data_IF_966780720312
#
_entry.id   IF_966780720312
#
_cell.length_a   1.000
_cell.length_b   1.000
_cell.length_c   1.000
_cell.angle_alpha   90.00
_cell.angle_beta   90.00
_cell.angle_gamma   90.00
#
_symmetry.space_group_name_H-M   'P 1'
#
loop_
_entity.id
_entity.type
_entity.pdbx_description
1 polymer ?
#
# COMPACT_ATOMS: atom_id res chain seq x y z
N UNK A 1 -3.84 -14.44 2.64
CA UNK A 1 -2.46 -14.79 2.34
C UNK A 1 -1.85 -13.66 2.76
N UNK A 2 -0.04 -13.40 2.90
CA UNK A 2 0.92 -12.84 3.35
C UNK A 2 0.68 -10.86 2.59
N UNK A 3 0.37 -11.34 1.63
CA UNK A 3 0.42 -10.00 0.90
C UNK A 3 -1.18 -9.47 1.11
N UNK A 4 -1.97 -9.57 1.99
CA UNK A 4 -3.40 -9.28 1.83
C UNK A 4 -2.72 -8.34 3.55
N UNK A 5 -2.04 -9.31 4.55
CA UNK A 5 -2.01 -9.00 5.85
C UNK A 5 -1.35 -7.49 5.61
N UNK A 6 -0.56 -7.40 4.87
CA UNK A 6 0.39 -6.40 4.51
C UNK A 6 -0.55 -5.15 3.85
N UNK A 7 -1.38 -5.42 2.93
CA UNK A 7 -2.10 -4.25 2.46
C UNK A 7 -3.04 -3.65 3.51
N UNK A 8 -3.53 -4.45 4.42
CA UNK A 8 -4.56 -4.27 5.97
C UNK A 8 -3.75 -3.44 6.43
N UNK A 9 -1.95 -3.83 6.90
CA UNK A 9 -1.33 -2.99 7.41
C UNK A 9 -1.02 -1.71 7.34
N UNK A 10 -1.20 -1.76 5.77
CA UNK A 10 -0.58 -0.47 5.22
C UNK A 10 -1.88 0.58 4.92
N UNK A 11 -3.19 0.04 5.14
CA UNK A 11 -4.16 1.16 5.30
C UNK A 11 -4.14 1.78 6.61
N UNK A 12 -3.58 0.67 7.75
CA UNK A 12 -3.78 1.54 9.14
C UNK A 12 -2.60 2.08 9.21
N UNK A 13 -1.25 2.15 8.47
CA UNK A 13 -0.16 2.67 8.84
C UNK A 13 -0.73 4.51 7.92
N UNK A 14 -1.29 4.28 6.74
CA UNK A 14 -1.68 5.82 6.29
C UNK A 14 -2.65 6.46 7.19
N UNK A 15 -3.37 6.19 7.86
CA UNK A 15 -4.27 6.58 8.91
C UNK A 15 -3.61 7.39 9.91
N UNK A 16 -2.41 6.94 10.57
CA UNK A 16 -1.37 7.64 11.33
C UNK A 16 -0.70 8.88 10.60
N UNK A 17 -0.22 8.04 9.60
CA UNK A 17 1.30 9.21 9.03
C UNK A 17 1.02 8.49 7.32
N UNK A 18 1.36 9.65 6.37
CA UNK A 18 1.34 9.60 4.85
C UNK A 18 2.86 8.68 4.55
N UNK A 19 3.52 9.10 5.82
CA UNK A 19 5.14 8.20 5.42
C UNK A 19 5.46 6.84 6.17
N UNK A 20 4.28 6.44 6.93
CA UNK A 20 4.52 5.17 7.38
C UNK A 20 3.71 4.01 5.99
N UNK A 21 2.81 4.43 5.50
CA UNK A 21 2.62 3.61 4.23
C UNK A 21 4.08 2.93 3.55
N UNK A 22 4.53 3.84 3.18
CA UNK A 22 5.94 3.62 2.90
C UNK A 22 6.92 3.02 2.86
N UNK A 23 7.02 2.74 4.69
CA UNK A 23 7.79 2.08 5.03
C UNK A 23 7.23 0.91 5.59
N UNK A 24 5.84 0.51 5.70
CA UNK A 24 5.41 -0.77 4.94
C UNK A 24 5.84 -1.33 3.98
N UNK A 25 5.52 -0.73 3.20
CA UNK A 25 5.79 -0.92 1.65
C UNK A 25 7.09 -1.76 1.12
N UNK A 26 8.05 -1.16 1.62
CA UNK A 26 9.60 -1.15 1.50
C UNK A 26 9.91 -1.49 2.24
N UNK A 27 9.20 -2.54 3.53
CA UNK A 27 10.03 -3.39 4.59
C UNK A 27 9.09 -4.43 4.00
N UNK A 28 7.99 -4.91 3.81
CA UNK A 28 7.35 -6.18 3.57
C UNK A 28 7.00 -6.42 1.32
N UNK A 29 7.17 -5.01 0.93
CA UNK A 29 7.09 -5.75 -0.60
C UNK A 29 8.27 -5.52 -1.18
N UNK A 30 9.23 -4.68 -0.75
CA UNK A 30 10.38 -4.26 -1.61
C UNK A 30 11.90 -5.20 -0.94
N UNK A 31 12.27 -5.22 0.43
CA UNK A 31 12.69 -5.74 0.94
C UNK A 31 12.30 -7.35 1.30
N UNK A 32 10.83 -7.87 0.61
CA UNK A 32 10.51 -9.19 1.03
C UNK A 32 10.99 -9.66 2.00
N UNK A 33 10.33 -8.87 2.81
CA UNK A 33 10.29 -9.61 4.78
C UNK A 33 9.27 -10.81 4.63
N UNK A 34 9.56 -12.17 5.09
CA UNK A 34 8.70 -12.94 5.23
C UNK A 34 7.74 -13.10 6.02
N UNK A 35 8.41 -12.02 7.28
CA UNK A 35 8.03 -12.11 8.44
C UNK A 35 6.76 -11.23 8.30
N UNK A 36 5.27 -11.65 7.61
CA UNK A 36 4.04 -10.80 7.62
C UNK A 36 3.44 -11.31 8.54
N UNK A 37 3.24 -11.57 10.08
CA UNK A 37 2.10 -12.40 10.79
C UNK A 37 1.45 -10.59 11.10
N UNK A 38 -0.04 -11.09 12.12
CA UNK A 38 -0.76 -10.05 12.85
C UNK A 38 0.34 -9.25 14.04
N UNK A 39 0.82 -9.99 14.34
CA UNK A 39 1.96 -9.51 15.63
C UNK A 39 3.35 -9.16 14.93
N UNK A 40 3.62 -9.30 13.96
CA UNK A 40 4.95 -8.85 13.62
C UNK A 40 4.54 -7.73 12.76
N UNK A 41 3.10 -7.06 12.26
CA UNK A 41 2.95 -5.96 11.38
C UNK A 41 2.69 -4.90 12.34
N UNK A 42 2.23 -5.24 13.82
CA UNK A 42 2.02 -4.32 14.69
C UNK A 42 3.72 -4.12 15.73
N UNK A 43 3.99 -4.93 15.78
CA UNK A 43 5.36 -4.52 16.45
C UNK A 43 6.34 -3.72 15.63
N UNK A 44 6.67 -3.98 14.41
CA UNK A 44 6.73 -3.34 13.38
C UNK A 44 6.22 -1.79 13.28
N UNK A 45 4.96 -1.92 13.15
CA UNK A 45 4.22 -0.37 13.25
C UNK A 45 4.60 1.04 14.87
N UNK A 46 5.14 -0.27 16.17
CA UNK A 46 5.41 0.33 17.29
C UNK A 46 6.77 1.03 16.58
N UNK A 47 8.16 0.09 15.97
CA UNK A 47 8.92 0.17 15.92
C UNK A 47 9.31 1.59 15.15
N UNK A 48 8.79 1.66 13.92
CA UNK A 48 8.52 3.28 13.38
C UNK A 48 7.53 4.56 13.55
N UNK A 49 7.29 4.03 15.00
CA UNK A 49 6.50 5.03 16.08
C UNK A 49 5.26 5.30 15.88
N UNK A 50 4.16 4.41 15.22
CA UNK A 50 2.92 4.49 15.57
C UNK A 50 2.60 3.98 16.83
N UNK A 51 1.25 4.33 17.00
CA UNK A 51 0.36 3.91 18.03
C UNK A 51 0.21 2.53 18.14
N UNK A 52 0.75 1.35 19.05
CA UNK A 52 0.18 0.35 19.00
C UNK A 52 -1.01 -0.19 19.04
N UNK A 53 -1.99 0.61 19.91
CA UNK A 53 -3.31 0.14 20.41
C UNK A 53 -4.42 1.04 19.35
N UNK A 54 -3.82 2.01 18.70
CA UNK A 54 -4.57 2.34 17.43
C UNK A 54 -4.73 1.84 16.12
N UNK A 55 -3.33 1.48 16.24
CA UNK A 55 -3.02 0.42 14.72
C UNK A 55 -3.15 -0.99 14.73
N UNK A 56 -3.84 -1.45 15.70
CA UNK A 56 -4.25 -2.90 16.07
C UNK A 56 -5.40 -2.61 16.54
N UNK A 57 -6.55 -1.43 16.94
CA UNK A 57 -7.81 -1.33 16.49
C UNK A 57 -7.77 -1.19 15.25
N UNK A 58 -7.40 -0.70 14.64
CA UNK A 58 -7.67 -0.07 13.06
C UNK A 58 -7.31 -1.85 12.29
N UNK A 59 -6.17 -2.58 12.50
CA UNK A 59 -5.85 -3.97 11.48
C UNK A 59 -7.38 -4.74 11.93
N UNK A 60 -7.86 -5.11 13.35
CA UNK A 60 -8.94 -5.36 13.36
C UNK A 60 -10.39 -5.55 12.96
N UNK A 61 -10.27 -4.27 12.79
CA UNK A 61 -11.28 -3.74 11.65
C UNK A 61 -12.29 -3.77 10.67
N UNK A 62 -13.02 -4.71 10.95
CA UNK A 62 -14.06 -5.16 9.26
C UNK A 62 -13.98 -4.50 8.57
N UNK A 63 -14.15 -2.67 8.64
CA UNK A 63 -13.72 -1.65 8.06
C UNK A 63 -12.66 -1.61 6.87
N UNK A 64 -11.18 -1.74 7.74
CA UNK A 64 -10.10 -2.08 7.07
C UNK A 64 -9.90 -3.10 5.95
N UNK A 65 -10.84 -3.91 6.28
CA UNK A 65 -11.03 -4.96 4.85
C UNK A 65 -11.54 -4.85 4.17
N UNK A 66 -12.85 -4.31 4.26
CA UNK A 66 -13.60 -3.37 3.09
C UNK A 66 -12.87 -2.64 2.22
N UNK A 67 -12.18 -1.62 2.74
CA UNK A 67 -11.68 -0.12 2.41
C UNK A 67 -10.22 -0.85 1.72
N UNK A 68 -9.00 -2.01 1.86
CA UNK A 68 -8.67 -2.86 0.96
C UNK A 68 -9.85 -3.33 0.03
N UNK A 69 -10.78 -3.92 0.15
CA UNK A 69 -10.72 -4.93 -0.83
C UNK A 69 -11.50 -3.76 -1.99
N UNK A 70 -12.16 -2.27 -1.48
CA UNK A 70 -12.87 -1.32 -2.21
C UNK A 70 -11.11 -0.94 -3.23
N UNK A 71 -10.35 -0.89 -2.49
CA UNK A 71 -8.68 -0.14 -3.54
C UNK A 71 -8.93 -1.48 -4.71
N UNK A 72 -8.75 -2.74 -4.33
CA UNK A 72 -8.56 -3.46 -5.41
C UNK A 72 -9.54 -3.79 -5.95
N UNK A 73 -10.90 -3.39 -6.08
CA UNK A 73 -12.11 -3.38 -7.07
C UNK A 73 -12.26 -2.34 -7.92
N UNK A 74 -11.26 -0.63 -7.25
CA UNK A 74 -11.20 0.02 -7.56
C UNK A 74 -10.19 0.45 -9.15
N UNK A 75 -8.69 -0.31 -8.49
CA UNK A 75 -7.77 -0.69 -9.56
C UNK A 75 -8.34 -1.57 -10.55
N UNK A 76 -9.10 -2.90 -10.37
CA UNK A 76 -9.55 -3.78 -11.57
C UNK A 76 -10.35 -2.93 -12.55
N UNK A 77 -11.70 -1.76 -12.22
CA UNK A 77 -12.32 -1.09 -12.76
C UNK A 77 -11.27 -0.61 -14.04
N UNK A 78 -10.22 0.05 -13.12
CA UNK A 78 -9.62 0.68 -13.89
C UNK A 78 -8.38 -0.03 -14.64
N UNK A 79 -8.49 -1.55 -15.19
CA UNK A 79 -7.61 -2.49 -15.73
C UNK A 79 -6.00 -2.26 -14.97
N UNK A 80 -6.50 -2.21 -13.78
CA UNK A 80 -5.28 -2.85 -12.91
C UNK A 80 -5.60 -4.24 -12.01
N UNK A 81 -4.80 -5.30 -12.59
CA UNK A 81 -5.41 -6.63 -12.34
C UNK A 81 -3.78 -7.13 -11.37
N UNK A 82 -2.57 -6.52 -11.31
CA UNK A 82 -1.58 -7.04 -10.53
C UNK A 82 -0.80 -5.63 -10.63
N UNK A 83 0.48 -5.92 -9.47
CA UNK A 83 1.46 -4.77 -10.08
C UNK A 83 3.03 -5.28 -10.16
N UNK A 84 3.60 -4.48 -10.50
CA UNK A 84 3.28 -3.06 -10.40
C UNK A 84 2.59 -2.54 -11.68
N UNK A 85 2.17 -1.65 -12.05
CA UNK A 85 1.60 -1.04 -12.96
C UNK A 85 0.54 0.49 -12.39
N UNK A 86 1.53 1.71 -13.62
CA UNK A 86 1.51 2.74 -13.16
C UNK A 86 0.68 3.56 -14.19
N UNK A 87 -0.29 4.41 -13.89
CA UNK A 87 -1.05 5.11 -14.80
C UNK A 87 -1.08 6.86 -14.18
N UNK A 88 -1.25 7.30 -15.57
CA UNK A 88 -1.15 9.26 -15.47
C UNK A 88 -1.89 9.75 -15.88
N UNK A 89 -2.35 10.27 -15.85
CA UNK A 89 -3.96 10.78 -16.32
C UNK A 89 -4.99 10.04 -16.94
N UNK A 90 -5.05 9.16 -16.68
CA UNK A 90 -5.66 7.71 -17.34
C UNK A 90 -5.24 7.06 -17.95
N UNK A 91 -3.78 7.17 -18.86
CA UNK A 91 -3.28 6.52 -19.37
C UNK A 91 -2.20 5.25 -19.10
N UNK A 92 -1.99 4.08 -19.39
CA UNK A 92 -0.92 3.37 -18.54
C UNK A 92 0.88 4.06 -19.06
N UNK A 93 1.27 3.66 -17.73
CA UNK A 93 2.63 4.23 -18.57
C UNK A 93 3.59 2.70 -17.87
N UNK A 94 4.96 3.51 -18.35
CA UNK A 94 6.21 2.01 -17.57
C UNK A 94 5.77 2.37 -16.47
N UNK A 95 7.03 0.82 -15.90
CA UNK A 95 7.52 1.39 -14.65
C UNK A 95 8.95 2.01 -14.07
N UNK A 96 9.55 2.28 -14.90
CA UNK A 96 11.09 3.10 -14.94
C UNK A 96 10.36 4.32 -14.81
N UNK A 97 11.01 5.09 -14.03
CA UNK A 97 11.38 6.54 -13.56
C UNK A 97 11.16 7.69 -15.30
N UNK A 98 12.34 6.94 -16.09
CA UNK A 98 11.55 7.77 -17.40
C UNK A 98 10.55 7.65 -18.23
N UNK A 99 10.07 6.15 -18.23
CA UNK A 99 8.82 5.92 -18.26
C UNK A 99 7.73 7.13 -17.72
N UNK A 100 7.68 6.81 -16.64
CA UNK A 100 6.67 7.38 -15.86
C UNK A 100 6.84 8.95 -16.22
N UNK A 101 7.93 9.66 -15.83
CA UNK A 101 8.59 11.18 -16.19
C UNK A 101 7.77 11.15 -17.59
N UNK A 102 8.12 10.81 -18.90
CA UNK A 102 7.65 10.95 -19.77
C UNK A 102 6.26 10.87 -19.97
N UNK A 103 5.50 9.50 -19.69
CA UNK A 103 4.01 9.36 -19.33
C UNK A 103 3.51 11.19 -18.73
N UNK A 104 4.27 11.83 -17.71
CA UNK A 104 4.10 13.16 -16.69
C UNK A 104 3.42 13.82 -17.67
N UNK A 105 4.79 14.20 -18.45
CA UNK A 105 5.21 15.44 -19.11
C UNK A 105 4.78 15.33 -20.34
N UNK A 106 3.79 14.06 -20.92
CA UNK A 106 2.99 14.11 -22.00
C UNK A 106 1.59 14.22 -21.80
N UNK A 107 1.40 14.57 -20.40
CA UNK A 107 -0.14 14.56 -19.80
C UNK A 107 -0.25 16.15 -19.38
N UNK A 108 0.87 17.02 -19.21
CA UNK A 108 1.11 18.26 -18.97
C UNK A 108 0.40 19.06 -19.93
N UNK A 109 -0.58 19.87 -19.38
CA UNK A 109 -1.82 21.27 -20.38
C UNK A 109 -0.56 21.89 -21.71
#
# INVERSE_FOLDING_TARGET
>A
MASERVGYAMVCAIEQSGSAFWRFHDRFLVENSRAASRAQLIDYAGDIGLDGDRFEECYDDPATRQAHNQNLRDARAIGITYGPRIRVNGAMAGTSFAAIQQAVEAAAP
#
